data_IF_647480000633
#
_entry.id   IF_647480000633
#
_cell.length_a   1.000
_cell.length_b   1.000
_cell.length_c   1.000
_cell.angle_alpha   90.00
_cell.angle_beta   90.00
_cell.angle_gamma   90.00
#
_symmetry.space_group_name_H-M   'P 1'
#
loop_
_entity.id
_entity.type
_entity.pdbx_description
1 polymer ?
#
# COMPACT_ATOMS: atom_id res chain seq x y z
N UNK A 1 2.35 3.77 -12.45
CA UNK A 1 3.33 3.13 -11.84
C UNK A 1 2.71 1.86 -12.46
N UNK A 2 3.47 1.24 -13.52
CA UNK A 2 3.38 -0.01 -14.68
C UNK A 2 2.55 -1.36 -14.41
N UNK A 3 2.80 -1.29 -13.63
CA UNK A 3 2.61 -2.64 -12.35
C UNK A 3 1.16 -2.36 -11.72
N UNK A 4 0.92 -1.37 -10.54
CA UNK A 4 -0.46 -1.16 -10.29
C UNK A 4 -1.52 -0.79 -11.45
N UNK A 5 -1.54 0.21 -12.64
CA UNK A 5 -1.89 0.58 -13.58
C UNK A 5 -2.85 -1.11 -14.20
N UNK A 6 -1.43 -2.01 -14.45
CA UNK A 6 -2.03 -3.23 -15.36
C UNK A 6 -3.00 -4.00 -14.09
N UNK A 7 -2.67 -4.21 -13.00
CA UNK A 7 -3.55 -4.69 -11.69
C UNK A 7 -4.80 -3.93 -11.40
N UNK A 8 -4.49 -2.97 -11.56
CA UNK A 8 -6.58 -2.35 -12.05
C UNK A 8 -7.23 -2.51 -12.57
N UNK A 9 -6.52 -2.25 -14.05
CA UNK A 9 -7.31 -2.89 -15.25
C UNK A 9 -7.95 -4.36 -15.28
N UNK A 10 -6.65 -4.68 -14.66
CA UNK A 10 -6.87 -6.21 -14.92
C UNK A 10 -8.52 -6.32 -14.00
N UNK A 11 -8.70 -6.31 -12.47
CA UNK A 11 -9.53 -5.93 -11.61
C UNK A 11 -10.79 -5.30 -12.44
N UNK A 12 -10.65 -4.03 -12.87
CA UNK A 12 -11.61 -3.60 -13.69
C UNK A 12 -12.21 -4.74 -14.81
N UNK A 13 -11.72 -4.64 -15.51
CA UNK A 13 -12.02 -5.64 -16.53
C UNK A 13 -12.77 -7.30 -16.06
N UNK A 14 -12.16 -7.68 -15.53
CA UNK A 14 -13.12 -8.50 -14.56
C UNK A 14 -14.06 -8.62 -13.82
N UNK A 15 -13.87 -7.48 -13.34
CA UNK A 15 -15.66 -6.54 -12.65
C UNK A 15 -16.88 -6.35 -13.98
N UNK A 16 -16.51 -6.21 -15.56
CA UNK A 16 -17.63 -5.74 -16.24
C UNK A 16 -17.38 -7.28 -16.28
N UNK A 17 -16.23 -8.21 -16.72
CA UNK A 17 -17.28 -9.56 -17.07
C UNK A 17 -17.94 -9.87 -16.13
N UNK A 18 -17.80 -9.88 -15.02
CA UNK A 18 -19.08 -10.40 -14.22
C UNK A 18 -20.53 -9.90 -13.88
N UNK A 19 -20.43 -8.54 -14.63
CA UNK A 19 -21.37 -8.22 -15.26
C UNK A 19 -22.57 -7.88 -14.27
N UNK A 20 -23.96 -7.96 -14.32
CA UNK A 20 -25.20 -7.83 -13.44
C UNK A 20 -25.84 -9.95 -13.01
N UNK A 21 -24.51 -10.47 -13.11
CA UNK A 21 -25.26 -12.07 -12.57
C UNK A 21 -25.12 -12.09 -11.12
N UNK A 22 -26.42 -12.51 -10.88
CA UNK A 22 -26.80 -12.58 -9.07
C UNK A 22 -26.42 -13.53 -8.12
N UNK A 23 -25.78 -15.09 -8.88
CA UNK A 23 -25.38 -16.14 -8.27
C UNK A 23 -24.65 -15.46 -7.03
N UNK A 24 -24.58 -16.30 -6.12
CA UNK A 24 -23.73 -16.04 -4.54
C UNK A 24 -22.13 -16.10 -5.18
N UNK A 25 -21.98 -16.82 -5.87
CA UNK A 25 -20.49 -16.60 -6.12
C UNK A 25 -19.91 -15.52 -7.05
N UNK A 26 -20.23 -15.15 -7.91
CA UNK A 26 -20.55 -13.60 -9.07
C UNK A 26 -20.47 -12.25 -7.51
N UNK A 27 -21.29 -12.45 -6.56
CA UNK A 27 -21.85 -10.89 -5.57
C UNK A 27 -20.62 -11.84 -4.77
N UNK A 28 -19.61 -12.66 -4.31
CA UNK A 28 -18.76 -12.35 -3.46
C UNK A 28 -17.39 -12.80 -4.13
N UNK A 29 -17.57 -12.73 -5.36
CA UNK A 29 -15.89 -11.68 -6.02
C UNK A 29 -16.29 -10.46 -6.30
N UNK A 30 -17.17 -10.01 -6.97
CA UNK A 30 -17.72 -8.56 -7.01
C UNK A 30 -16.75 -7.88 -5.17
N UNK A 31 -17.50 -8.45 -4.49
CA UNK A 31 -17.31 -7.97 -3.44
C UNK A 31 -15.77 -7.81 -2.92
N UNK A 32 -15.08 -9.19 -3.46
CA UNK A 32 -13.39 -8.67 -3.36
C UNK A 32 -12.83 -8.23 -3.76
N UNK A 33 -13.24 -8.03 -4.98
CA UNK A 33 -12.95 -6.95 -6.12
C UNK A 33 -12.92 -5.59 -6.26
N UNK A 34 -13.91 -5.42 -5.65
CA UNK A 34 -14.28 -3.56 -4.49
C UNK A 34 -12.96 -3.25 -3.82
N UNK A 35 -13.50 -4.54 -2.62
CA UNK A 35 -12.06 -4.46 -1.67
C UNK A 35 -10.88 -4.33 -1.96
N UNK A 36 -10.42 -5.01 -2.78
CA UNK A 36 -8.93 -4.85 -4.01
C UNK A 36 -8.92 -3.44 -4.66
N UNK A 37 -9.90 -2.82 -5.27
CA UNK A 37 -9.82 -1.88 -5.49
C UNK A 37 -9.50 -0.17 -4.89
N UNK A 38 -10.17 -0.54 -3.65
CA UNK A 38 -10.07 -0.01 -2.36
C UNK A 38 -8.81 0.25 -1.86
N UNK A 39 -8.37 -1.43 -1.87
CA UNK A 39 -6.94 -1.32 -1.10
C UNK A 39 -5.50 -0.81 -2.00
N UNK A 40 -5.86 -0.77 -3.14
CA UNK A 40 -5.03 -0.29 -4.59
C UNK A 40 -4.82 1.63 -4.22
N UNK A 41 -6.27 2.09 -3.79
CA UNK A 41 -6.83 3.46 -3.99
C UNK A 41 -5.69 4.07 -2.80
N UNK A 42 -5.74 3.16 -1.23
CA UNK A 42 -5.34 3.52 -0.24
C UNK A 42 -4.14 3.72 -0.32
N UNK A 43 -3.72 2.26 -0.87
CA UNK A 43 -1.75 2.24 -1.06
C UNK A 43 -1.01 3.52 -2.23
N UNK A 44 -1.70 3.54 -3.23
CA UNK A 44 -1.42 5.11 -3.72
C UNK A 44 -1.35 6.03 -3.12
N UNK A 45 -2.65 6.57 -2.39
CA UNK A 45 -2.34 7.51 -1.33
C UNK A 45 -1.09 7.69 0.06
N UNK A 46 -0.92 6.61 0.39
CA UNK A 46 0.30 6.12 0.72
C UNK A 46 1.56 6.60 0.67
N UNK A 47 1.81 6.08 -0.74
CA UNK A 47 3.30 6.06 -1.87
C UNK A 47 3.11 7.51 -1.97
N UNK A 48 1.95 8.47 -2.48
CA UNK A 48 2.65 9.92 -2.63
C UNK A 48 2.24 10.79 -1.84
N UNK A 49 1.92 10.33 -0.22
CA UNK A 49 2.29 10.82 1.24
C UNK A 49 3.92 10.87 1.47
N UNK A 50 4.13 9.49 1.01
CA UNK A 50 5.48 9.02 1.37
C UNK A 50 6.57 9.75 0.06
N UNK A 51 6.41 9.71 -1.12
CA UNK A 51 6.84 10.90 -1.73
C UNK A 51 6.92 12.30 -1.01
N UNK A 52 5.65 12.80 -1.06
CA UNK A 52 6.01 14.43 -0.35
C UNK A 52 6.36 14.68 0.73
N UNK A 53 6.49 12.99 1.38
CA UNK A 53 7.44 13.68 3.12
C UNK A 53 8.46 13.86 2.86
N UNK A 54 9.29 13.47 1.26
CA UNK A 54 11.03 13.75 0.96
C UNK A 54 11.50 12.33 1.51
N UNK A 55 10.95 11.24 1.02
CA UNK A 55 11.39 9.72 0.99
C UNK A 55 12.33 9.63 0.43
N UNK A 56 14.05 9.40 1.08
CA UNK A 56 14.94 9.70 -0.31
C UNK A 56 15.59 8.33 0.92
N UNK A 57 15.73 6.94 0.47
CA UNK A 57 15.98 6.17 0.71
C UNK A 57 17.81 5.55 0.98
N UNK A 58 18.73 5.94 1.63
CA UNK A 58 19.90 5.42 1.52
C UNK A 58 20.54 4.79 2.43
N UNK A 59 21.70 3.43 1.85
CA UNK A 59 21.98 2.76 2.02
C UNK A 59 22.88 3.35 3.65
N UNK A 60 23.71 4.00 3.14
CA UNK A 60 24.71 4.14 4.48
C UNK A 60 24.10 4.90 5.85
N UNK A 61 22.90 5.03 5.39
CA UNK A 61 21.98 6.20 6.79
C UNK A 61 20.92 4.52 8.04
N UNK A 62 21.26 3.41 7.52
CA UNK A 62 21.49 2.17 8.25
C UNK A 62 19.84 1.67 8.11
N UNK A 63 18.93 0.78 8.37
CA UNK A 63 17.85 0.24 7.92
C UNK A 63 17.00 0.97 8.76
N UNK A 64 16.87 1.20 10.16
CA UNK A 64 16.34 1.53 10.80
C UNK A 64 15.48 3.33 10.23
N UNK A 65 16.57 3.90 9.80
CA UNK A 65 15.70 5.20 8.81
C UNK A 65 14.77 4.87 8.01
N UNK A 66 15.22 3.81 7.09
CA UNK A 66 15.00 3.95 5.89
C UNK A 66 13.25 2.89 6.29
N UNK A 67 13.27 2.13 7.42
CA UNK A 67 11.99 1.42 7.26
C UNK A 67 10.94 2.17 8.19
N UNK A 68 11.40 2.85 8.92
CA UNK A 68 10.49 4.07 9.94
C UNK A 68 9.57 4.40 9.16
N UNK A 69 9.54 5.45 8.00
CA UNK A 69 8.37 6.34 7.35
C UNK A 69 7.42 5.18 6.76
N UNK A 70 8.00 3.62 6.12
CA UNK A 70 7.16 2.95 5.86
C UNK A 70 6.31 2.57 7.00
N UNK A 71 6.67 1.75 7.80
CA UNK A 71 6.17 1.38 9.17
C UNK A 71 5.06 1.91 9.90
N UNK A 72 5.54 3.84 9.68
CA UNK A 72 4.42 4.71 10.36
C UNK A 72 3.10 5.13 9.62
N UNK A 73 3.80 4.21 8.32
CA UNK A 73 1.89 4.69 7.08
C UNK A 73 1.88 2.95 6.79
N UNK A 74 2.17 1.79 7.76
CA UNK A 74 1.58 0.49 7.75
C UNK A 74 1.72 0.05 6.01
N UNK A 75 2.78 0.55 5.56
CA UNK A 75 3.05 0.10 4.01
C UNK A 75 3.98 -1.35 3.91
N UNK A 76 4.31 -1.98 5.19
CA UNK A 76 4.87 -3.34 5.33
C UNK A 76 3.91 -4.03 6.62
N UNK A 77 4.20 -5.63 6.27
CA UNK A 77 2.95 -6.55 6.73
C UNK A 77 3.14 -6.71 8.52
N UNK A 78 4.39 -6.21 8.97
CA UNK A 78 4.61 -6.59 10.30
C UNK A 78 5.34 -5.30 10.49
N UNK A 79 5.87 -5.25 12.29
CA UNK A 79 6.41 -4.09 12.85
C UNK A 79 8.16 -5.16 12.94
N UNK A 80 8.93 -4.05 12.19
CA UNK A 80 10.08 -4.67 12.49
C UNK A 80 10.90 -3.82 13.11
N UNK A 81 10.21 -2.67 13.51
CA UNK A 81 10.85 -1.22 14.42
C UNK A 81 9.88 -1.51 15.93
N UNK A 82 10.33 -1.72 16.90
CA UNK A 82 9.46 -1.34 18.13
C UNK A 82 8.91 -0.01 18.29
N UNK A 83 7.82 0.43 19.24
CA UNK A 83 7.87 1.49 19.18
C UNK A 83 8.70 2.68 19.79
N UNK A 84 9.56 2.83 20.57
CA UNK A 84 10.72 2.96 20.62
C UNK A 84 11.35 2.99 19.58
N UNK A 85 11.94 2.61 18.80
CA UNK A 85 12.96 2.37 18.05
C UNK A 85 12.05 3.44 16.41
N UNK A 86 11.08 2.95 16.46
CA UNK A 86 10.28 3.75 15.45
C UNK A 86 10.26 5.68 15.79
N UNK A 87 10.08 5.97 16.93
CA UNK A 87 9.61 7.09 17.38
C UNK A 87 11.35 7.32 17.18
N UNK A 88 12.68 7.10 17.83
CA UNK A 88 13.80 7.59 17.52
C UNK A 88 14.09 7.17 16.11
N UNK A 89 13.58 6.60 15.15
CA UNK A 89 13.95 6.90 13.86
C UNK A 89 12.95 7.89 12.98
N UNK A 90 11.70 8.32 13.43
CA UNK A 90 11.67 9.02 12.56
C UNK A 90 11.35 10.69 13.21
N UNK A 91 12.79 11.11 14.36
CA UNK A 91 12.67 12.33 14.95
C UNK A 91 14.66 11.95 14.61
N UNK A 92 15.66 11.58 14.02
CA UNK A 92 16.63 11.65 13.85
C UNK A 92 16.96 12.63 12.75
N UNK A 93 17.91 13.58 13.46
CA UNK A 93 18.53 14.69 12.72
C UNK A 93 19.75 14.41 11.76
N UNK A 94 20.00 13.01 11.91
CA UNK A 94 21.66 12.37 11.25
C UNK A 94 21.53 11.45 10.63
#
# INVERSE_FOLDING_TARGET
SVYIEKRERALKNRLTDLGDRSDAASQNDRDTIQKQLEEIEEFKEKIDDLIASGYDPILDDGVGKNIAPLQKRGMIPYDVLTKSQLKKYLNADW
#
